data_IF_874432453377
#
_entry.id   IF_874432453377
#
_cell.length_a   1.000
_cell.length_b   1.000
_cell.length_c   1.000
_cell.angle_alpha   90.00
_cell.angle_beta   90.00
_cell.angle_gamma   90.00
#
_symmetry.space_group_name_H-M   'P 1'
#
loop_
_entity.id
_entity.type
_entity.pdbx_description
1 polymer ?
#
# COMPACT_ATOMS: atom_id res chain seq x y z
N UNK A 1 -21.33 20.34 38.61
CA UNK A 1 -22.54 20.21 37.08
C UNK A 1 -23.19 19.07 36.76
N UNK A 2 -23.92 17.95 37.12
CA UNK A 2 -24.08 16.93 36.39
C UNK A 2 -25.41 16.82 35.37
N UNK A 3 -25.05 17.55 34.19
CA UNK A 3 -26.24 17.54 33.10
C UNK A 3 -27.31 15.89 33.08
N UNK A 4 -28.31 16.10 33.62
CA UNK A 4 -28.90 14.81 33.49
C UNK A 4 -30.02 15.13 32.43
N UNK A 5 -29.92 13.78 31.28
CA UNK A 5 -30.14 14.07 30.00
C UNK A 5 -31.78 13.30 30.04
N UNK A 6 -32.43 14.63 29.94
CA UNK A 6 -34.17 13.79 30.39
C UNK A 6 -34.33 13.39 28.97
N UNK A 7 -34.63 12.34 29.48
CA UNK A 7 -35.26 11.27 27.94
C UNK A 7 -37.16 11.46 27.57
N UNK A 8 -37.23 12.62 26.84
CA UNK A 8 -38.51 12.90 26.43
C UNK A 8 -39.25 11.67 26.09
N UNK A 9 -40.16 11.44 25.79
CA UNK A 9 -41.43 10.87 25.39
C UNK A 9 -41.92 11.58 24.03
N UNK A 10 -42.23 10.68 22.83
CA UNK A 10 -43.34 11.29 21.67
C UNK A 10 -44.10 10.09 21.75
N UNK A 11 -45.18 10.87 21.71
CA UNK A 11 -46.48 10.00 22.46
C UNK A 11 -46.96 9.70 20.00
N UNK A 12 -46.69 8.19 19.55
CA UNK A 12 -46.68 7.48 18.77
C UNK A 12 -48.12 6.88 18.88
N UNK A 13 -49.08 7.01 18.13
CA UNK A 13 -50.31 6.53 17.94
C UNK A 13 -50.37 5.11 18.13
N UNK A 14 -50.64 4.22 18.97
CA UNK A 14 -50.32 2.81 19.13
C UNK A 14 -49.43 2.57 20.07
N UNK A 15 -50.04 1.22 21.18
CA UNK A 15 -49.47 1.04 22.41
C UNK A 15 -48.39 0.52 22.79
N UNK A 16 -46.91 1.07 21.66
CA UNK A 16 -46.21 1.15 22.29
C UNK A 16 -45.00 2.33 22.38
N UNK A 17 -45.32 2.67 23.61
CA UNK A 17 -44.18 3.36 23.86
C UNK A 17 -42.04 2.98 23.78
N UNK A 18 -42.21 3.77 22.41
CA UNK A 18 -40.25 3.74 22.15
C UNK A 18 -39.60 4.31 23.03
N UNK A 19 -38.95 3.80 24.22
CA UNK A 19 -38.39 5.59 24.69
C UNK A 19 -36.82 5.38 24.33
N UNK A 20 -36.62 6.31 23.11
CA UNK A 20 -35.38 6.54 22.16
C UNK A 20 -34.23 7.39 23.45
N UNK A 21 -33.47 6.86 24.26
CA UNK A 21 -32.78 7.69 25.26
C UNK A 21 -31.61 7.21 24.02
N UNK A 22 -31.17 9.27 23.53
CA UNK A 22 -30.07 9.08 22.74
C UNK A 22 -28.64 8.41 23.78
N UNK A 23 -28.67 8.61 24.50
CA UNK A 23 -27.41 7.69 25.07
C UNK A 23 -27.12 6.06 24.61
N UNK A 24 -28.48 5.69 24.64
CA UNK A 24 -28.13 4.37 23.77
C UNK A 24 -28.02 4.02 22.17
N UNK A 25 -28.64 5.02 22.03
CA UNK A 25 -27.94 5.12 20.12
C UNK A 25 -27.25 5.18 19.86
N UNK A 26 -26.35 6.45 20.79
CA UNK A 26 -25.03 6.61 20.50
C UNK A 26 -23.93 5.53 21.06
N UNK A 27 -23.98 4.53 21.87
CA UNK A 27 -23.55 3.48 22.33
C UNK A 27 -23.70 2.26 21.30
N UNK A 28 -24.84 2.31 20.78
CA UNK A 28 -25.28 1.85 19.21
C UNK A 28 -23.85 1.82 18.36
N UNK A 29 -24.30 2.78 17.70
CA UNK A 29 -23.44 3.08 16.63
C UNK A 29 -21.80 3.19 17.29
N UNK A 30 -21.35 3.51 18.09
CA UNK A 30 -19.89 3.66 18.98
C UNK A 30 -19.62 1.67 18.93
N UNK A 31 -20.71 1.21 19.07
CA UNK A 31 -20.13 -0.75 19.35
C UNK A 31 -20.02 -0.87 17.84
N UNK A 32 -20.89 -0.86 16.80
CA UNK A 32 -21.26 -0.87 15.41
C UNK A 32 -19.74 -0.60 14.37
N UNK A 33 -19.60 0.76 14.51
CA UNK A 33 -18.20 1.46 14.03
C UNK A 33 -17.19 0.88 14.78
N UNK A 34 -17.03 0.58 16.13
CA UNK A 34 -15.69 -0.62 16.54
C UNK A 34 -15.32 -1.83 16.02
N UNK A 35 -16.62 -2.82 15.69
CA UNK A 35 -16.51 -3.79 14.85
C UNK A 35 -16.14 -3.84 13.11
N UNK A 36 -16.99 -2.61 12.92
CA UNK A 36 -16.31 -2.33 11.41
C UNK A 36 -14.78 -1.76 11.14
N UNK A 37 -14.33 -1.19 12.52
CA UNK A 37 -12.40 -0.75 12.46
C UNK A 37 -12.05 -2.02 12.29
N UNK A 38 -12.70 -3.03 13.12
CA UNK A 38 -12.07 -4.57 13.32
C UNK A 38 -12.34 -5.42 12.30
N UNK A 39 -13.06 -5.29 11.25
CA UNK A 39 -13.29 -5.81 10.04
C UNK A 39 -12.17 -5.47 8.85
N UNK A 40 -11.94 -4.15 8.85
CA UNK A 40 -11.39 -2.99 8.26
C UNK A 40 -9.81 -3.89 8.25
N UNK A 41 -9.26 -3.31 9.67
CA UNK A 41 -7.85 -4.28 10.26
C UNK A 41 -7.72 -5.23 10.18
N UNK A 42 -8.47 -6.81 10.25
CA UNK A 42 -8.54 -8.02 9.40
C UNK A 42 -8.14 -8.09 7.82
N UNK A 43 -8.93 -6.83 6.87
CA UNK A 43 -8.80 -6.87 5.59
C UNK A 43 -7.68 -6.66 4.89
N UNK A 44 -6.97 -5.38 6.11
CA UNK A 44 -5.69 -4.71 5.76
C UNK A 44 -4.75 -5.99 6.14
N UNK A 45 -4.62 -6.44 7.60
CA UNK A 45 -3.65 -7.90 7.50
C UNK A 45 -3.64 -8.50 6.35
N UNK A 46 -5.10 -8.92 5.87
CA UNK A 46 -5.09 -10.32 4.56
C UNK A 46 -4.29 -9.60 3.38
N UNK A 47 -4.82 -8.25 3.24
CA UNK A 47 -4.17 -7.66 1.98
C UNK A 47 -2.84 -7.27 1.68
N UNK A 48 -2.16 -7.26 3.31
CA UNK A 48 -0.97 -6.67 2.98
C UNK A 48 0.07 -7.58 2.41
N UNK A 49 -0.07 -9.02 3.06
CA UNK A 49 0.70 -10.15 3.19
C UNK A 49 0.64 -10.25 0.82
N UNK A 50 -0.96 -10.40 0.21
CA UNK A 50 -0.78 -10.57 -0.97
C UNK A 50 -0.43 -9.69 -2.09
N UNK A 51 -0.54 -8.58 -1.30
CA UNK A 51 0.04 -7.21 -2.51
C UNK A 51 1.45 -7.34 -2.84
N UNK A 52 1.99 -7.79 -1.37
CA UNK A 52 3.76 -7.31 -1.57
C UNK A 52 4.61 -8.33 -2.26
N UNK A 53 3.94 -9.79 -2.28
CA UNK A 53 4.26 -10.73 -2.98
C UNK A 53 4.41 -10.17 -4.58
N UNK A 54 2.97 -9.80 -4.91
CA UNK A 54 2.92 -9.38 -6.32
C UNK A 54 3.95 -8.02 -6.86
N UNK A 55 3.50 -7.45 -6.02
CA UNK A 55 4.36 -6.13 -6.01
C UNK A 55 6.09 -6.76 -6.61
N UNK A 56 6.46 -7.33 -5.09
CA UNK A 56 7.82 -7.80 -5.58
C UNK A 56 8.30 -8.49 -7.10
N UNK A 57 7.13 -9.58 -7.12
CA UNK A 57 7.50 -10.39 -8.15
C UNK A 57 7.58 -9.66 -9.75
N UNK A 58 6.66 -8.49 -9.78
CA UNK A 58 7.14 -7.63 -10.83
C UNK A 58 7.97 -6.65 -11.08
N UNK A 59 8.91 -6.58 -9.02
CA UNK A 59 9.94 -5.71 -9.27
C UNK A 59 10.58 -6.51 -9.62
N UNK A 60 10.98 -7.84 -9.09
CA UNK A 60 11.91 -8.80 -9.88
C UNK A 60 12.03 -9.24 -11.43
N UNK A 61 10.98 -9.34 -11.78
CA UNK A 61 10.97 -9.52 -12.85
C UNK A 61 11.35 -8.54 -14.03
N UNK A 62 10.82 -6.85 -13.88
CA UNK A 62 11.38 -6.09 -14.37
C UNK A 62 13.03 -5.71 -14.05
N UNK A 63 13.48 -6.31 -12.85
CA UNK A 63 15.10 -6.20 -12.53
C UNK A 63 15.52 -7.26 -13.71
N UNK A 64 15.00 -8.48 -13.93
CA UNK A 64 15.61 -9.03 -15.23
C UNK A 64 15.46 -8.71 -16.15
N UNK A 65 14.43 -8.18 -16.71
CA UNK A 65 14.59 -7.13 -17.93
C UNK A 65 15.28 -6.08 -18.10
N UNK A 66 15.89 -5.38 -16.74
CA UNK A 66 16.72 -4.66 -17.16
C UNK A 66 18.06 -5.03 -17.22
N UNK A 67 18.47 -6.17 -16.68
CA UNK A 67 19.40 -6.68 -16.72
C UNK A 67 19.45 -7.44 -18.21
N UNK A 68 18.52 -7.35 -18.51
CA UNK A 68 18.62 -8.35 -20.12
C UNK A 68 19.08 -7.20 -20.56
N UNK A 69 18.67 -6.31 -20.82
CA UNK A 69 19.01 -5.00 -22.10
C UNK A 69 19.85 -4.11 -21.72
N UNK A 70 20.39 -4.14 -20.37
CA UNK A 70 21.92 -3.90 -19.78
C UNK A 70 23.14 -4.59 -20.81
N UNK A 71 22.79 -5.94 -20.82
CA UNK A 71 23.54 -6.79 -21.31
C UNK A 71 24.16 -6.30 -22.70
N UNK A 72 22.42 -6.72 -23.64
CA UNK A 72 21.95 -6.19 -25.20
C UNK A 72 23.00 -5.24 -25.37
N UNK A 73 22.85 -3.82 -24.26
CA UNK A 73 23.47 -2.72 -25.03
C UNK A 73 24.74 -2.51 -24.52
N UNK A 74 25.34 -3.52 -23.65
CA UNK A 74 27.42 -4.05 -23.35
C UNK A 74 27.68 -4.40 -24.83
N UNK A 75 26.76 -5.46 -25.34
CA UNK A 75 27.44 -6.24 -26.75
C UNK A 75 27.46 -5.44 -27.65
N UNK A 76 26.26 -4.48 -28.05
CA UNK A 76 26.30 -3.42 -28.90
C UNK A 76 27.23 -2.44 -28.46
N UNK A 77 27.70 -1.72 -27.52
CA UNK A 77 28.59 -1.05 -27.14
C UNK A 77 30.08 -1.59 -27.44
N UNK A 78 30.14 -2.92 -27.37
CA UNK A 78 31.33 -3.83 -27.68
C UNK A 78 31.72 -3.37 -29.17
N UNK A 79 30.87 -3.99 -29.72
CA UNK A 79 31.12 -3.97 -31.13
C UNK A 79 30.70 -2.64 -31.95
N UNK A 80 30.19 -1.74 -31.86
CA UNK A 80 29.93 -0.40 -31.86
C UNK A 80 30.94 0.71 -31.71
N UNK A 81 31.49 0.76 -30.36
CA UNK A 81 32.10 1.72 -29.70
C UNK A 81 31.31 2.83 -29.18
N UNK A 82 29.83 2.86 -28.93
CA UNK A 82 28.88 3.68 -28.85
C UNK A 82 27.88 3.19 -28.16
N UNK A 83 26.60 3.86 -27.66
CA UNK A 83 25.33 3.30 -27.09
C UNK A 83 24.23 3.31 -28.60
N UNK A 84 22.96 2.73 -27.95
CA UNK A 84 22.23 2.09 -29.52
C UNK A 84 21.17 3.27 -29.35
N UNK A 85 21.05 3.89 -30.54
CA UNK A 85 19.98 5.05 -30.74
C UNK A 85 18.63 4.12 -30.08
N UNK A 86 17.31 4.98 -30.15
CA UNK A 86 16.18 4.30 -30.02
C UNK A 86 15.61 3.08 -30.56
N UNK A 87 15.90 3.52 -32.48
CA UNK A 87 15.69 2.51 -33.55
C UNK A 87 16.38 1.19 -32.96
N UNK A 88 18.01 1.21 -32.55
CA UNK A 88 19.03 -0.02 -32.87
C UNK A 88 18.76 -0.61 -31.10
N UNK A 89 17.97 0.27 -30.08
CA UNK A 89 18.27 -0.58 -28.94
C UNK A 89 16.85 -1.24 -28.96
N UNK A 90 15.60 -0.99 -30.09
CA UNK A 90 14.62 -2.06 -29.67
C UNK A 90 14.66 -3.25 -30.66
N UNK A 91 16.07 -3.17 -31.04
CA UNK A 91 16.10 -4.25 -32.25
C UNK A 91 17.17 -5.20 -31.33
N UNK A 92 18.03 -4.82 -30.26
CA UNK A 92 19.02 -5.72 -29.55
C UNK A 92 18.25 -6.07 -28.37
N UNK A 93 17.50 -5.52 -27.96
CA UNK A 93 16.74 -5.82 -26.66
C UNK A 93 15.75 -6.79 -26.89
N UNK A 94 15.76 -7.75 -26.15
CA UNK A 94 14.88 -9.03 -25.82
C UNK A 94 13.30 -8.25 -26.47
N UNK A 95 12.53 -8.85 -27.20
CA UNK A 95 11.19 -8.68 -27.13
C UNK A 95 10.50 -8.55 -26.65
N UNK A 96 9.81 -7.60 -25.78
CA UNK A 96 8.90 -7.72 -24.08
C UNK A 96 7.56 -8.27 -24.79
N UNK A 97 7.04 -9.60 -23.89
CA UNK A 97 5.96 -10.30 -24.00
C UNK A 97 4.89 -9.65 -23.46
N UNK A 98 3.79 -10.35 -23.96
CA UNK A 98 2.39 -9.41 -23.38
C UNK A 98 2.44 -8.84 -21.94
N UNK A 99 3.28 -9.61 -20.57
CA UNK A 99 3.07 -8.56 -19.00
C UNK A 99 4.88 -8.13 -19.50
N UNK A 100 5.51 -7.99 -19.94
CA UNK A 100 6.68 -7.42 -20.11
C UNK A 100 6.28 -6.19 -20.08
N UNK A 101 7.67 -5.28 -19.37
CA UNK A 101 7.48 -3.80 -19.62
C UNK A 101 8.36 -3.12 -20.14
N UNK A 102 7.68 -1.82 -20.97
CA UNK A 102 8.18 -1.44 -22.12
C UNK A 102 9.55 -0.72 -21.47
N UNK A 103 10.92 -1.46 -21.58
CA UNK A 103 11.96 -1.01 -21.36
C UNK A 103 12.38 0.57 -22.37
N UNK A 104 12.91 1.71 -21.62
CA UNK A 104 13.21 2.36 -22.82
C UNK A 104 15.32 2.90 -22.07
N UNK A 105 15.98 3.09 -23.19
CA UNK A 105 17.20 3.92 -22.87
C UNK A 105 16.52 5.26 -22.86
N UNK A 106 16.83 5.93 -21.27
CA UNK A 106 16.86 7.12 -21.06
C UNK A 106 17.72 7.98 -20.96
N UNK A 107 17.98 9.56 -21.63
CA UNK A 107 19.23 10.14 -21.68
C UNK A 107 20.12 10.39 -20.08
N UNK A 108 21.11 10.49 -19.85
CA UNK A 108 22.02 10.69 -18.33
C UNK A 108 21.54 12.30 -17.74
N UNK A 109 20.86 11.51 -16.38
CA UNK A 109 20.04 12.84 -15.42
C UNK A 109 18.20 12.63 -16.33
N UNK A 110 18.14 11.78 -16.45
CA UNK A 110 16.65 11.06 -16.99
C UNK A 110 15.94 12.19 -15.03
N UNK A 111 15.17 12.86 -14.99
CA UNK A 111 14.55 13.22 -13.56
C UNK A 111 13.55 12.38 -13.16
N UNK A 112 12.60 11.76 -13.56
CA UNK A 112 11.64 11.12 -13.78
C UNK A 112 11.80 10.41 -12.92
N UNK A 113 12.78 9.72 -12.26
CA UNK A 113 12.80 8.35 -11.53
C UNK A 113 12.43 9.00 -10.20
N UNK A 114 11.00 7.98 -9.81
CA UNK A 114 10.56 8.54 -8.46
C UNK A 114 11.35 8.43 -7.58
N UNK A 115 12.11 7.45 -7.34
CA UNK A 115 13.29 7.14 -6.45
C UNK A 115 14.43 7.74 -6.31
N UNK A 116 15.15 8.24 -5.39
CA UNK A 116 16.73 9.14 -5.32
C UNK A 116 17.04 9.47 -6.56
N UNK A 117 16.34 10.60 -7.52
CA UNK A 117 16.44 11.39 -8.11
C UNK A 117 17.53 12.25 -8.32
N UNK A 118 18.09 12.35 -7.18
CA UNK A 118 19.20 12.96 -7.39
C UNK A 118 20.53 12.26 -7.37
N UNK A 119 20.47 11.08 -6.90
CA UNK A 119 21.31 9.61 -7.72
C UNK A 119 21.82 10.03 -8.98
N UNK A 120 20.39 9.43 -9.76
CA UNK A 120 20.43 9.78 -11.01
C UNK A 120 21.00 10.67 -12.03
N UNK A 121 20.51 11.91 -11.30
CA UNK A 121 20.52 13.55 -11.87
C UNK A 121 21.97 13.87 -11.85
N UNK A 122 22.92 13.32 -11.29
CA UNK A 122 24.55 12.95 -11.21
C UNK A 122 24.97 11.95 -12.00
N UNK A 123 24.75 11.45 -12.56
CA UNK A 123 24.86 10.73 -14.04
C UNK A 123 25.71 11.63 -14.87
N UNK A 124 26.88 11.13 -15.26
CA UNK A 124 27.52 11.94 -16.38
C UNK A 124 28.10 11.37 -17.36
N UNK A 125 29.07 11.67 -18.49
CA UNK A 125 29.28 10.59 -19.33
C UNK A 125 28.68 9.61 -20.08
N UNK A 126 30.07 8.98 -20.14
CA UNK A 126 29.27 7.19 -20.81
C UNK A 126 27.78 6.90 -19.88
N UNK A 127 27.54 7.65 -18.93
CA UNK A 127 26.79 6.69 -17.81
C UNK A 127 25.75 6.91 -19.11
N UNK A 128 24.10 5.48 -18.59
CA UNK A 128 22.81 5.95 -19.32
C UNK A 128 22.17 4.76 -18.23
N UNK A 129 21.05 4.92 -18.22
CA UNK A 129 19.56 4.71 -17.56
C UNK A 129 18.75 3.89 -18.05
N UNK A 130 18.34 3.02 -18.18
CA UNK A 130 17.06 2.39 -18.65
C UNK A 130 16.39 2.78 -17.72
N UNK A 131 15.06 3.13 -18.08
CA UNK A 131 13.57 3.63 -17.81
C UNK A 131 12.48 2.75 -17.83
N UNK A 132 11.61 2.18 -17.31
CA UNK A 132 10.25 1.52 -17.06
C UNK A 132 8.93 2.47 -16.70
N UNK A 133 8.02 2.57 -17.75
CA UNK A 133 6.76 3.17 -16.95
C UNK A 133 6.30 2.10 -16.53
N UNK A 134 5.36 2.28 -15.09
CA UNK A 134 4.87 1.27 -14.01
C UNK A 134 3.43 1.03 -14.23
N UNK A 135 2.94 1.84 -15.03
CA UNK A 135 1.64 2.61 -15.37
C UNK A 135 1.34 3.92 -13.78
N UNK A 136 2.20 4.05 -13.33
CA UNK A 136 1.90 5.13 -12.33
C UNK A 136 3.17 5.56 -12.03
N UNK A 137 4.29 5.18 -11.90
CA UNK A 137 5.15 6.26 -11.98
C UNK A 137 6.91 5.14 -12.75
N UNK A 138 7.98 5.78 -12.82
CA UNK A 138 8.89 6.04 -14.11
C UNK A 138 10.11 4.69 -12.80
N UNK A 139 10.32 3.35 -13.26
CA UNK A 139 11.31 2.60 -12.16
C UNK A 139 12.42 2.54 -13.23
N UNK A 140 13.62 3.34 -12.93
CA UNK A 140 14.87 3.55 -13.25
C UNK A 140 16.32 1.89 -13.04
N UNK A 141 17.11 2.00 -13.61
CA UNK A 141 18.09 1.35 -14.02
C UNK A 141 19.20 1.97 -14.32
N UNK A 142 20.80 1.72 -13.93
CA UNK A 142 21.84 2.43 -13.91
C UNK A 142 22.88 1.31 -13.93
N UNK A 143 22.72 0.48 -14.94
CA UNK A 143 23.90 -0.12 -14.55
C UNK A 143 25.34 -0.22 -14.39
N UNK A 144 25.66 1.13 -15.14
CA UNK A 144 27.35 1.37 -14.68
C UNK A 144 27.65 1.64 -13.18
N UNK A 145 26.55 2.20 -12.46
CA UNK A 145 26.98 2.39 -11.08
C UNK A 145 26.12 1.36 -10.26
N UNK A 146 25.06 0.39 -11.03
CA UNK A 146 24.25 -0.73 -9.67
C UNK A 146 23.28 0.05 -9.58
N UNK A 147 22.83 1.56 -9.14
CA UNK A 147 21.83 2.01 -8.78
C UNK A 147 20.39 1.26 -9.27
N UNK A 148 19.07 1.05 -8.83
CA UNK A 148 17.98 0.61 -9.18
C UNK A 148 17.15 1.41 -7.94
N UNK A 149 15.85 1.98 -8.66
CA UNK A 149 14.66 2.40 -8.01
C UNK A 149 13.51 1.02 -6.93
N UNK A 150 14.34 -0.24 -8.16
CA UNK A 150 13.32 -1.47 -7.35
C UNK A 150 13.51 -1.61 -6.22
N UNK A 151 12.09 -2.25 -5.60
CA UNK A 151 12.42 -2.43 -4.07
C UNK A 151 12.24 -3.71 -4.22
N UNK A 152 13.19 -4.60 -4.20
CA UNK A 152 12.90 -5.72 -4.39
C UNK A 152 13.03 -6.70 -2.57
N UNK A 153 13.40 -5.57 -1.98
CA UNK A 153 13.13 -6.22 -0.46
C UNK A 153 11.82 -6.05 0.14
N UNK A 154 11.12 -7.11 0.79
CA UNK A 154 9.97 -6.74 1.35
C UNK A 154 9.84 -6.29 2.79
N UNK A 155 10.90 -5.64 3.47
CA UNK A 155 11.11 -5.21 4.20
C UNK A 155 10.44 -4.06 4.12
N UNK A 156 10.59 -3.34 2.56
CA UNK A 156 10.94 -1.85 2.33
C UNK A 156 9.77 -1.84 1.92
N UNK A 157 8.03 -2.23 1.82
CA UNK A 157 7.11 -2.28 1.76
C UNK A 157 6.42 -2.16 3.34
N UNK A 158 6.45 -2.62 4.50
CA UNK A 158 6.03 -2.83 5.46
C UNK A 158 6.57 -1.51 6.04
N UNK A 159 5.36 -1.31 6.88
CA UNK A 159 5.44 0.17 7.78
C UNK A 159 6.33 -0.41 9.11
N UNK A 160 6.39 -1.26 9.49
CA UNK A 160 7.41 -1.47 10.68
C UNK A 160 8.70 -2.61 10.10
N UNK A 161 8.75 -2.66 8.91
CA UNK A 161 10.20 -3.11 8.33
C UNK A 161 9.97 -4.33 8.32
N UNK A 162 8.91 -5.35 8.97
CA UNK A 162 8.84 -6.81 8.63
C UNK A 162 6.81 -6.44 8.48
N UNK A 163 6.68 -7.52 7.49
CA UNK A 163 4.94 -7.87 7.17
C UNK A 163 4.23 -8.37 8.18
N UNK A 164 5.14 -9.60 9.01
CA UNK A 164 4.59 -10.13 10.79
C UNK A 164 4.01 -9.11 11.48
N UNK A 165 4.81 -7.91 11.58
CA UNK A 165 4.99 -7.03 12.31
C UNK A 165 3.39 -6.07 12.20
N UNK A 166 3.46 -5.78 10.93
CA UNK A 166 2.41 -4.96 10.84
C UNK A 166 0.79 -5.66 11.04
N UNK A 167 1.17 -7.05 10.44
CA UNK A 167 -0.21 -7.86 10.59
C UNK A 167 0.01 -8.15 12.26
N UNK A 168 0.63 -8.47 12.92
CA UNK A 168 -0.31 -8.49 14.45
C UNK A 168 -0.19 -7.04 14.80
N UNK A 169 0.12 -6.01 14.38
CA UNK A 169 -0.15 -4.22 15.14
C UNK A 169 -1.70 -4.35 14.62
N UNK A 170 -2.18 -4.71 13.24
CA UNK A 170 -3.38 -4.89 12.74
C UNK A 170 -4.35 -5.80 13.05
N UNK A 171 -3.74 -7.08 13.87
CA UNK A 171 -4.67 -7.92 14.12
C UNK A 171 -4.84 -7.95 15.85
N UNK A 172 -4.05 -7.50 16.97
CA UNK A 172 -3.70 -6.52 17.59
C UNK A 172 -4.83 -5.54 17.86
N UNK A 173 -5.07 -4.29 17.04
CA UNK A 173 -5.85 -2.95 16.84
C UNK A 173 -7.54 -3.66 16.68
N UNK A 174 -6.98 -5.53 16.13
CA UNK A 174 -9.03 -5.55 15.61
C UNK A 174 -9.52 -6.29 16.78
N UNK A 175 -8.70 -7.12 17.51
CA UNK A 175 -8.84 -7.81 18.95
C UNK A 175 -9.37 -6.57 19.67
N UNK A 176 -8.15 -5.60 20.04
CA UNK A 176 -9.02 -4.50 20.85
C UNK A 176 -10.17 -3.83 21.47
N UNK A 177 -10.35 -3.36 19.59
CA UNK A 177 -11.98 -2.70 18.99
C UNK A 177 -12.89 -3.15 19.49
N UNK A 178 -13.10 -4.98 18.79
CA UNK A 178 -13.40 -5.60 19.30
C UNK A 178 -13.97 -6.09 21.15
N UNK A 179 -12.86 -6.19 21.54
CA UNK A 179 -13.44 -5.75 23.23
C UNK A 179 -13.68 -4.67 23.78
N UNK A 180 -13.63 -3.91 23.31
CA UNK A 180 -14.36 -2.33 23.58
C UNK A 180 -15.32 -2.16 23.16
N UNK A 181 -16.07 -2.93 21.83
CA UNK A 181 -17.72 -3.10 21.42
C UNK A 181 -17.87 -3.78 22.14
N UNK A 182 -17.84 -4.96 22.66
CA UNK A 182 -18.29 -6.18 23.46
C UNK A 182 -18.65 -5.42 24.92
N UNK A 183 -17.51 -4.74 25.91
CA UNK A 183 -17.47 -4.28 26.77
C UNK A 183 -18.58 -2.75 26.81
N UNK A 184 -19.10 -2.35 25.71
CA UNK A 184 -20.22 -1.31 25.63
C UNK A 184 -21.35 -1.67 25.17
N UNK A 185 -21.52 -2.81 24.85
CA UNK A 185 -22.81 -3.91 24.14
C UNK A 185 -23.45 -4.67 25.75
N UNK A 186 -22.10 -5.12 26.77
CA UNK A 186 -22.69 -6.06 27.78
C UNK A 186 -23.45 -4.59 29.21
N UNK A 187 -22.88 -3.56 28.76
CA UNK A 187 -23.19 -2.55 30.07
C UNK A 187 -24.69 -2.53 30.49
N UNK A 188 -24.78 -3.82 31.13
CA UNK A 188 -26.37 -3.52 31.55
C UNK A 188 -27.17 -2.29 32.24
N UNK A 189 -28.72 -2.25 31.72
CA UNK A 189 -29.44 -1.17 32.46
C UNK A 189 -29.19 -1.24 34.01
N UNK A 190 -29.02 -0.33 34.45
CA UNK A 190 -29.16 -0.70 36.14
C UNK A 190 -30.53 -1.28 36.45
N UNK A 191 -30.59 -2.33 37.08
CA UNK A 191 -31.75 -3.11 37.71
C UNK A 191 -32.69 -1.92 38.26
N UNK A 192 -33.92 -1.85 37.99
CA UNK A 192 -34.64 -0.65 38.47
C UNK A 192 -34.96 -0.69 39.83
N UNK A 193 -34.81 0.05 40.40
CA UNK A 193 -34.62 -0.22 42.03
C UNK A 193 -36.35 -0.63 42.25
N UNK A 194 -36.58 -1.74 42.95
CA UNK A 194 -37.59 -2.72 43.01
C UNK A 194 -38.10 -2.22 44.08
N UNK A 195 -38.36 -0.70 44.34
CA UNK A 195 -39.11 -0.15 45.44
C UNK A 195 -39.91 0.67 44.82
N UNK A 196 -40.77 1.05 43.97
CA UNK A 196 -41.51 2.18 43.44
C UNK A 196 -42.54 1.01 42.62
#
# INVERSE_FOLDING_TARGET
MSASAQCRTLPLFGNQAVWHCPAMLIRRSAAALLVCLALLACMMAIINTTSFDHTIQHSLRLNHQFRSAANAIEVFRRSHGRLPNAREFGAVSPSAGPEDYEIVLAPAGFQYCDRDTTEFAKMAGPDYVLAAWRGEWWECYAPTRHISTLLLDRAAYSMFGAAWLDTLVFLTFAAASMAAALKLSVRRKPAGDPTR
#
